data_IF_971701316197
#
_entry.id   IF_971701316197
#
_cell.length_a   1.000
_cell.length_b   1.000
_cell.length_c   1.000
_cell.angle_alpha   90.00
_cell.angle_beta   90.00
_cell.angle_gamma   90.00
#
_symmetry.space_group_name_H-M   'P 1'
#
loop_
_entity.id
_entity.type
_entity.pdbx_description
1 polymer ?
#
# COMPACT_ATOMS: atom_id res chain seq x y z
N UNK A 1 -3.81 -2.50 0.46
CA UNK A 1 -4.47 -2.61 -0.66
C UNK A 1 -2.90 -1.61 -1.39
N UNK A 2 -2.62 -1.56 -2.78
CA UNK A 2 -1.64 -0.93 -3.55
C UNK A 2 -1.98 -0.78 -4.94
N UNK A 3 -2.51 0.64 -5.19
CA UNK A 3 -2.74 1.48 -6.64
C UNK A 3 -1.43 1.09 -7.27
N UNK A 4 -1.52 0.63 -8.55
CA UNK A 4 -0.92 0.57 -9.58
C UNK A 4 -1.27 1.65 -10.85
N UNK A 5 -0.59 2.69 -10.83
CA UNK A 5 -0.69 3.32 -11.80
C UNK A 5 0.31 2.97 -13.25
N UNK A 6 -0.54 3.31 -14.06
CA UNK A 6 -0.01 3.26 -15.27
C UNK A 6 0.62 4.82 -16.11
N UNK A 7 2.08 4.92 -16.38
CA UNK A 7 2.35 5.96 -16.82
C UNK A 7 2.63 5.99 -18.30
N UNK A 8 2.03 7.30 -18.79
CA UNK A 8 2.13 7.36 -20.26
C UNK A 8 3.03 7.00 -20.85
N UNK A 9 4.45 7.43 -20.27
CA UNK A 9 5.66 6.97 -21.38
C UNK A 9 7.10 7.05 -20.30
N UNK A 10 8.50 6.79 -20.41
CA UNK A 10 9.44 6.66 -19.92
C UNK A 10 10.14 7.84 -19.31
N UNK A 11 9.64 8.83 -20.37
CA UNK A 11 10.52 10.14 -20.14
C UNK A 11 9.62 11.00 -18.57
N UNK A 12 8.48 10.60 -18.53
CA UNK A 12 7.38 11.43 -17.68
C UNK A 12 7.69 10.70 -16.46
N UNK A 13 7.97 9.55 -16.71
CA UNK A 13 8.20 8.88 -14.82
C UNK A 13 8.66 9.27 -13.74
N UNK A 14 10.13 10.16 -14.09
CA UNK A 14 10.39 10.76 -12.90
C UNK A 14 9.35 11.61 -12.33
N UNK A 15 8.92 12.33 -13.16
CA UNK A 15 7.80 13.61 -12.34
C UNK A 15 7.25 12.45 -11.37
N UNK A 16 6.26 11.80 -12.35
CA UNK A 16 5.12 10.95 -11.48
C UNK A 16 5.37 10.41 -10.26
N UNK A 17 6.98 9.36 -10.38
CA UNK A 17 7.63 9.19 -9.10
C UNK A 17 7.46 9.69 -7.90
N UNK A 18 8.21 11.10 -8.31
CA UNK A 18 8.53 11.79 -7.14
C UNK A 18 7.89 12.82 -6.50
N UNK A 19 6.79 12.49 -7.71
CA UNK A 19 5.26 13.10 -6.78
C UNK A 19 4.24 11.98 -6.05
N UNK A 20 4.79 10.37 -6.09
CA UNK A 20 4.54 9.74 -5.41
C UNK A 20 5.13 9.62 -3.90
N UNK A 21 6.51 10.08 -4.24
CA UNK A 21 6.76 9.96 -2.97
C UNK A 21 6.47 10.97 -2.21
N UNK A 22 6.53 12.56 -2.22
CA UNK A 22 5.85 13.34 -1.81
C UNK A 22 4.49 13.79 -1.05
N UNK A 23 3.39 12.75 -1.95
CA UNK A 23 2.00 12.18 -0.91
C UNK A 23 1.97 11.46 -0.68
N UNK A 24 3.05 10.87 -0.11
CA UNK A 24 3.09 9.47 1.10
C UNK A 24 2.49 9.89 2.43
N UNK A 25 2.80 10.98 3.22
CA UNK A 25 2.46 11.40 4.01
C UNK A 25 0.63 11.91 4.22
N UNK A 26 0.60 12.92 3.38
CA UNK A 26 -0.98 13.42 3.23
C UNK A 26 -1.76 12.27 2.81
N UNK A 27 -1.66 11.53 1.57
CA UNK A 27 -2.43 10.20 1.19
C UNK A 27 -2.59 9.42 2.36
N UNK A 28 -1.56 9.32 3.17
CA UNK A 28 -1.65 7.97 4.39
C UNK A 28 -2.69 8.00 5.41
N UNK A 29 -2.52 10.13 5.99
CA UNK A 29 -3.55 10.23 7.03
C UNK A 29 -4.68 9.57 6.70
N UNK A 30 -5.24 9.98 5.50
CA UNK A 30 -6.86 9.73 4.94
C UNK A 30 -7.22 8.24 5.14
N UNK A 31 -6.04 7.40 5.16
CA UNK A 31 -6.20 6.27 5.34
C UNK A 31 -5.33 5.54 6.20
N UNK A 32 -5.26 6.51 7.19
CA UNK A 32 -4.34 5.18 8.22
C UNK A 32 -5.56 4.44 9.02
N UNK A 33 -5.36 2.89 9.57
CA UNK A 33 -6.27 1.66 9.80
C UNK A 33 -5.92 0.68 10.54
N UNK A 34 -4.32 1.07 11.07
CA UNK A 34 -3.76 -0.36 11.53
C UNK A 34 -3.01 0.24 12.59
N UNK A 35 -3.75 0.37 13.64
CA UNK A 35 -3.04 0.91 15.72
C UNK A 35 -2.62 -0.13 16.18
N UNK A 36 -3.38 -1.67 16.17
CA UNK A 36 -2.78 -2.41 17.30
C UNK A 36 -2.38 -3.79 16.64
N UNK A 37 -1.67 -4.34 17.00
CA UNK A 37 -1.28 -5.84 17.19
C UNK A 37 -2.59 -6.72 17.54
N UNK A 38 -2.69 -7.76 16.98
CA UNK A 38 -3.51 -8.94 17.81
C UNK A 38 -3.51 -8.64 18.98
N UNK A 39 -4.98 -8.89 19.88
CA UNK A 39 -4.41 -8.51 21.36
C UNK A 39 -4.12 -9.82 22.02
N UNK A 40 -3.48 -10.80 21.55
CA UNK A 40 -2.35 -11.81 22.98
C UNK A 40 -1.69 -11.21 22.72
N UNK A 41 -1.02 -9.90 21.59
CA UNK A 41 0.47 -9.58 21.72
C UNK A 41 0.44 -8.64 23.32
N UNK A 42 -0.28 -8.12 23.70
CA UNK A 42 -0.39 -7.57 24.72
C UNK A 42 -0.67 -7.94 25.82
N UNK A 43 -0.61 -9.69 26.28
CA UNK A 43 -1.31 -10.16 27.64
C UNK A 43 0.77 -9.54 28.27
N UNK A 44 0.23 -9.26 30.05
CA UNK A 44 1.11 -9.32 31.06
C UNK A 44 2.35 -9.97 30.66
N UNK A 45 3.52 -9.99 29.90
CA UNK A 45 4.81 -10.43 30.65
C UNK A 45 5.41 -10.92 29.23
N UNK A 46 4.66 -10.75 28.27
CA UNK A 46 5.35 -11.00 26.60
C UNK A 46 6.55 -9.79 26.26
N UNK A 47 7.77 -9.98 26.90
CA UNK A 47 8.72 -8.95 26.58
C UNK A 47 9.92 -8.99 27.12
N UNK A 48 11.28 -9.11 26.83
CA UNK A 48 12.17 -9.45 28.01
C UNK A 48 12.84 -7.69 28.62
N UNK A 49 12.50 -7.25 27.82
CA UNK A 49 12.91 -5.68 28.07
C UNK A 49 11.59 -4.60 28.05
N UNK A 50 10.62 -4.53 27.45
CA UNK A 50 9.43 -3.75 28.42
C UNK A 50 7.84 -3.74 28.50
N UNK A 51 7.96 -4.43 30.08
CA UNK A 51 6.71 -4.11 30.22
C UNK A 51 5.52 -3.62 30.12
N UNK A 52 4.71 -4.11 29.15
CA UNK A 52 3.45 -3.05 29.12
C UNK A 52 3.20 -2.63 30.54
N UNK A 53 3.43 -1.89 31.24
CA UNK A 53 3.62 -1.72 32.10
C UNK A 53 1.53 -1.73 32.74
N UNK A 54 2.03 -3.22 33.26
CA UNK A 54 0.84 -3.48 34.01
C UNK A 54 -0.05 -2.55 34.73
N UNK A 55 0.46 -1.13 35.00
CA UNK A 55 -0.28 0.06 35.50
C UNK A 55 -0.80 0.97 35.01
N UNK A 56 -0.27 0.89 33.69
CA UNK A 56 -0.68 2.32 32.78
C UNK A 56 -1.55 1.50 31.47
N UNK A 57 -2.96 0.96 31.55
CA UNK A 57 -3.65 0.19 30.19
C UNK A 57 -3.16 1.41 28.78
N UNK A 58 -3.78 2.77 29.29
CA UNK A 58 -3.83 3.73 29.05
C UNK A 58 -2.64 3.58 27.73
N UNK A 59 -1.52 3.75 28.31
CA UNK A 59 -0.15 4.28 27.63
C UNK A 59 -0.01 3.17 26.56
N UNK A 60 -0.55 1.85 26.41
CA UNK A 60 -0.65 1.37 25.14
C UNK A 60 -1.02 1.90 24.05
N UNK A 61 -2.09 2.70 24.60
CA UNK A 61 -3.21 2.95 23.12
C UNK A 61 -2.66 4.61 23.13
N UNK A 62 -1.79 5.23 23.62
CA UNK A 62 -1.51 6.37 23.99
C UNK A 62 0.24 6.27 23.23
N UNK A 63 0.76 5.18 22.92
CA UNK A 63 1.58 4.91 22.09
C UNK A 63 1.48 4.56 20.79
N UNK A 64 0.36 3.85 20.41
CA UNK A 64 0.12 3.00 19.61
C UNK A 64 0.31 4.06 18.45
N UNK A 65 1.08 3.59 17.62
CA UNK A 65 1.20 4.37 16.02
C UNK A 65 -0.37 4.33 15.14
N UNK A 66 -0.79 5.56 14.33
CA UNK A 66 -2.00 5.35 13.68
C UNK A 66 -1.93 4.39 11.92
N UNK A 67 -0.61 3.71 11.85
CA UNK A 67 -0.08 2.93 10.72
C UNK A 67 0.67 2.02 10.85
N UNK A 68 0.96 0.86 12.34
CA UNK A 68 1.70 0.29 12.90
C UNK A 68 2.25 -0.71 11.82
N UNK A 69 1.45 -1.10 10.61
CA UNK A 69 2.19 -2.07 9.53
C UNK A 69 3.02 -1.79 9.21
N UNK A 70 3.66 -0.09 9.14
CA UNK A 70 4.91 0.06 8.90
C UNK A 70 6.55 -0.55 9.19
N UNK A 71 5.94 0.01 10.38
CA UNK A 71 7.55 -0.38 11.18
C UNK A 71 7.16 -1.64 11.32
N UNK A 72 6.15 -2.37 11.09
CA UNK A 72 6.55 -3.74 11.46
C UNK A 72 7.03 -4.82 10.50
N UNK A 73 6.27 -4.00 9.11
CA UNK A 73 7.02 -4.44 7.85
C UNK A 73 8.52 -3.87 7.78
N UNK A 74 9.04 -3.15 8.05
CA UNK A 74 10.28 -2.41 7.86
C UNK A 74 11.30 -3.39 8.71
N UNK A 75 11.04 -3.69 10.15
CA UNK A 75 11.70 -3.97 11.29
C UNK A 75 11.90 -5.31 10.74
N UNK A 76 11.25 -6.11 10.45
CA UNK A 76 10.47 -7.80 10.32
C UNK A 76 11.60 -7.94 8.89
N UNK A 77 11.76 -7.07 7.67
CA UNK A 77 12.44 -7.50 6.45
C UNK A 77 13.76 -6.41 6.02
N UNK A 78 14.19 -5.76 7.20
CA UNK A 78 15.38 -4.92 7.16
C UNK A 78 16.37 -5.59 8.12
N UNK A 79 17.18 -6.80 7.48
CA UNK A 79 17.89 -7.38 8.35
C UNK A 79 19.41 -6.95 8.16
N UNK A 80 19.16 -5.58 7.22
CA UNK A 80 20.89 -5.19 6.93
C UNK A 80 20.58 -3.70 6.54
N UNK A 81 21.54 -2.37 6.72
CA UNK A 81 21.64 -1.15 6.25
C UNK A 81 22.67 -1.32 5.05
N UNK A 82 21.79 -0.71 3.78
CA UNK A 82 20.42 0.06 3.57
C UNK A 82 19.48 -0.66 3.54
N UNK A 83 17.81 -0.53 4.30
CA UNK A 83 16.56 -1.11 4.24
C UNK A 83 16.10 -1.84 3.55
N UNK A 84 15.54 -2.72 2.85
CA UNK A 84 15.10 -2.97 1.47
C UNK A 84 13.78 -2.30 2.13
N UNK A 85 12.79 -1.95 2.75
CA UNK A 85 11.60 -1.38 2.75
C UNK A 85 11.45 -0.13 3.51
N UNK A 86 11.68 0.82 2.71
CA UNK A 86 12.00 2.17 2.41
C UNK A 86 10.93 3.14 1.82
N UNK A 87 10.96 4.38 2.18
CA UNK A 87 10.91 5.22 1.14
C UNK A 87 11.86 5.40 0.40
N UNK A 88 11.58 5.41 -0.93
CA UNK A 88 12.38 5.23 -1.71
C UNK A 88 13.07 6.93 -2.35
N UNK A 89 14.49 7.02 -2.64
CA UNK A 89 15.21 8.35 -2.96
C UNK A 89 14.72 8.73 -4.78
N UNK A 90 14.40 9.98 -5.03
CA UNK A 90 14.15 10.87 -6.25
C UNK A 90 14.76 10.15 -7.15
N UNK A 91 14.38 9.82 -8.22
CA UNK A 91 14.89 9.66 -9.44
C UNK A 91 15.13 10.38 -10.47
N UNK A 92 16.19 10.55 -11.68
CA UNK A 92 16.45 11.50 -12.46
C UNK A 92 15.90 10.86 -14.03
N UNK A 93 15.60 9.52 -13.77
CA UNK A 93 15.55 8.32 -15.45
C UNK A 93 14.91 7.85 -14.94
N UNK A 94 14.49 7.17 -15.57
CA UNK A 94 13.89 5.38 -15.44
C UNK A 94 15.23 4.57 -15.33
N UNK A 95 16.14 4.52 -16.21
CA UNK A 95 17.37 3.70 -16.24
C UNK A 95 17.91 3.61 -14.68
N UNK A 96 18.22 4.49 -13.94
CA UNK A 96 18.54 4.82 -12.48
C UNK A 96 17.54 3.90 -11.52
N UNK A 97 16.40 3.52 -12.21
CA UNK A 97 15.65 2.71 -11.16
C UNK A 97 16.04 0.88 -11.10
N UNK A 98 16.67 1.37 -12.98
CA UNK A 98 16.68 -0.37 -12.81
C UNK A 98 18.57 -0.48 -12.36
N UNK A 99 19.84 0.18 -12.42
CA UNK A 99 20.59 0.43 -11.83
C UNK A 99 20.50 0.65 -10.10
N UNK A 100 19.24 0.65 -9.30
CA UNK A 100 18.99 0.87 -7.88
C UNK A 100 18.77 -0.50 -7.69
N UNK A 101 17.90 -1.28 -8.71
CA UNK A 101 17.34 -2.43 -8.52
C UNK A 101 18.34 -3.58 -8.56
N UNK A 102 19.44 -3.80 -9.68
CA UNK A 102 20.37 -4.28 -9.70
C UNK A 102 21.15 -4.15 -8.76
N UNK A 103 21.57 -2.88 -8.15
CA UNK A 103 22.49 -2.82 -6.65
C UNK A 103 21.58 -2.92 -5.49
N UNK A 104 20.36 -3.35 -5.18
CA UNK A 104 19.77 -3.71 -3.70
C UNK A 104 20.19 -4.97 -3.89
N UNK A 105 20.41 -5.53 -2.35
CA UNK A 105 20.80 -6.68 -1.77
C UNK A 105 19.75 -8.08 -3.09
N UNK A 106 20.09 -9.36 -2.71
CA UNK A 106 19.50 -10.26 -3.15
C UNK A 106 18.47 -10.76 -2.22
N UNK A 107 17.76 -11.33 -2.43
CA UNK A 107 16.79 -12.10 -0.90
C UNK A 107 16.45 -13.41 -1.61
N UNK A 108 16.85 -14.40 -0.35
CA UNK A 108 16.84 -15.47 -1.69
C UNK A 108 17.12 -16.27 -2.44
N UNK A 109 17.99 -17.12 -2.88
CA UNK A 109 18.90 -17.67 -4.03
C UNK A 109 17.29 -18.21 -4.65
N UNK A 110 17.36 -17.75 -6.05
CA UNK A 110 15.88 -18.36 -6.70
C UNK A 110 16.44 -19.07 -7.59
N UNK A 111 16.62 -20.43 -7.94
CA UNK A 111 16.95 -21.76 -9.33
C UNK A 111 16.17 -21.40 -10.02
N UNK A 112 17.02 -21.18 -11.30
CA UNK A 112 16.34 -21.60 -12.64
C UNK A 112 16.01 -22.74 -13.10
N UNK A 113 16.45 -23.83 -12.48
CA UNK A 113 15.27 -25.13 -12.47
C UNK A 113 13.99 -25.01 -12.07
N UNK A 114 13.41 -24.28 -10.88
CA UNK A 114 12.09 -24.24 -10.75
C UNK A 114 11.63 -23.20 -11.28
N UNK A 115 12.16 -22.48 -12.24
CA UNK A 115 11.05 -22.14 -13.37
C UNK A 115 11.08 -23.18 -14.28
N UNK A 116 12.00 -23.46 -15.00
CA UNK A 116 11.73 -24.76 -15.86
C UNK A 116 11.03 -26.04 -15.56
N UNK A 117 10.94 -26.06 -14.38
CA UNK A 117 10.20 -27.46 -13.56
C UNK A 117 8.40 -27.38 -14.18
N UNK A 118 7.88 -26.00 -14.04
CA UNK A 118 6.75 -25.32 -14.44
C UNK A 118 6.14 -25.82 -15.87
N UNK A 119 7.50 -25.75 -16.63
CA UNK A 119 6.85 -25.71 -18.52
C UNK A 119 7.34 -27.20 -18.47
N UNK A 120 7.34 -27.99 -17.94
CA UNK A 120 7.62 -29.26 -18.12
C UNK A 120 6.51 -30.71 -17.61
N UNK A 121 5.56 -29.67 -16.69
CA UNK A 121 3.93 -30.76 -16.42
C UNK A 121 2.95 -30.86 -17.12
N UNK A 122 3.12 -31.41 -18.56
CA UNK A 122 2.35 -31.92 -19.41
C UNK A 122 1.56 -33.03 -18.94
N UNK A 123 0.56 -33.38 -18.33
CA UNK A 123 0.09 -34.55 -17.64
C UNK A 123 -0.68 -35.27 -18.38
N UNK A 124 0.68 -36.37 -19.42
CA UNK A 124 0.38 -37.36 -19.96
C UNK A 124 -1.21 -37.67 -19.59
N UNK A 125 -2.61 -37.70 -19.86
CA UNK A 125 -3.63 -38.20 -19.66
C UNK A 125 -3.13 -39.61 -20.44
N UNK A 126 -2.91 -40.61 -18.79
CA UNK A 126 -3.00 -42.06 -19.38
C UNK A 126 -4.09 -42.26 -19.45
N UNK A 127 -4.86 -42.99 -20.78
CA UNK A 127 -5.93 -43.73 -21.04
C UNK A 127 -5.72 -45.14 -20.81
N UNK A 128 -6.19 -45.81 -19.60
CA UNK A 128 -6.43 -47.02 -19.31
C UNK A 128 -7.67 -47.28 -18.73
N UNK A 129 -7.94 -48.56 -18.93
CA UNK A 129 -9.11 -48.83 -18.32
C UNK A 129 -9.60 -49.49 -16.76
N UNK A 130 -10.94 -48.79 -17.00
CA UNK A 130 -11.35 -48.79 -15.35
C UNK A 130 -11.80 -49.95 -14.86
N UNK A 131 -11.78 -50.44 -13.56
CA UNK A 131 -12.30 -51.00 -12.81
C UNK A 131 -12.39 -50.30 -11.21
N UNK A 132 -14.17 -50.67 -10.75
CA UNK A 132 -14.58 -50.20 -8.98
C UNK A 132 -12.88 -50.62 -8.11
N UNK A 133 -13.61 -50.22 -6.94
CA UNK A 133 -14.00 -50.56 -5.57
C UNK A 133 -13.10 -49.78 -4.50
N UNK A 134 -13.81 -49.35 -3.53
CA UNK A 134 -13.52 -48.99 -2.13
C UNK A 134 -11.90 -49.65 -1.27
N UNK A 135 -11.58 -48.89 -0.27
CA UNK A 135 -11.42 -48.58 0.75
C UNK A 135 -10.37 -47.66 1.44
N UNK A 136 -10.86 -47.12 2.52
CA UNK A 136 -9.48 -47.31 3.99
C UNK A 136 -8.39 -46.20 3.74
N UNK A 137 -8.61 -45.60 5.26
CA UNK A 137 -7.25 -44.79 5.53
C UNK A 137 -6.19 -43.99 5.07
N UNK A 138 -5.88 -42.50 5.50
CA UNK A 138 -4.97 -41.88 5.71
C UNK A 138 -3.44 -42.60 5.41
N UNK A 139 -2.78 -41.42 5.10
CA UNK A 139 -1.60 -40.36 5.39
C UNK A 139 -0.89 -39.46 5.03
N UNK A 140 -0.79 -38.38 5.58
CA UNK A 140 0.86 -37.61 5.01
C UNK A 140 -0.30 -36.05 4.48
N UNK A 141 0.19 -34.89 5.15
CA UNK A 141 -0.05 -33.63 5.38
C UNK A 141 1.03 -33.25 4.46
N UNK A 142 1.19 -33.01 3.17
CA UNK A 142 2.72 -31.84 2.62
C UNK A 142 1.83 -30.64 2.80
N UNK A 143 2.86 -29.53 2.79
CA UNK A 143 2.79 -28.48 2.97
C UNK A 143 2.54 -27.61 1.80
N UNK A 144 1.64 -26.94 1.83
CA UNK A 144 1.28 -26.26 0.31
C UNK A 144 1.58 -25.17 0.57
N UNK A 145 2.52 -24.56 0.18
CA UNK A 145 3.06 -23.34 -0.02
C UNK A 145 1.92 -22.71 -1.69
N UNK A 146 1.33 -21.32 -1.00
CA UNK A 146 -0.03 -21.02 -1.74
C UNK A 146 1.05 -20.14 -2.45
N UNK A 147 1.26 -20.35 -3.87
CA UNK A 147 1.57 -19.16 -4.72
C UNK A 147 0.12 -18.33 -5.04
N UNK A 148 0.13 -17.04 -4.72
CA UNK A 148 -0.87 -16.27 -5.43
C UNK A 148 -0.62 -16.15 -6.66
N UNK A 149 -1.49 -16.80 -7.18
CA UNK A 149 -1.56 -17.20 -8.85
C UNK A 149 -2.79 -15.18 -9.00
N UNK A 150 -2.22 -14.82 -9.87
CA UNK A 150 -3.50 -13.68 -10.46
C UNK A 150 -3.99 -14.63 -10.77
N UNK A 151 -5.28 -13.86 -11.19
CA UNK A 151 -6.07 -14.62 -11.24
C UNK A 151 -6.49 -14.77 -13.30
N UNK A 152 -7.03 -15.67 -13.30
CA UNK A 152 -6.89 -16.44 -15.19
C UNK A 152 -7.71 -15.13 -15.87
N UNK A 153 -6.84 -14.20 -16.81
CA UNK A 153 -7.41 -13.50 -17.90
C UNK A 153 -7.18 -13.96 -19.02
N UNK A 154 -8.17 -14.82 -19.62
CA UNK A 154 -8.05 -16.08 -21.11
C UNK A 154 -7.85 -14.33 -21.90
N UNK A 155 -6.58 -14.15 -22.61
CA UNK A 155 -6.09 -13.50 -23.71
C UNK A 155 -4.85 -14.34 -24.38
N UNK A 156 -5.09 -14.06 -25.92
CA UNK A 156 -4.38 -14.38 -26.92
C UNK A 156 -2.73 -13.66 -26.90
N UNK A 157 -2.18 -14.22 -25.76
CA UNK A 157 -1.10 -12.98 -25.68
C UNK A 157 0.55 -13.51 -25.60
N UNK A 158 0.74 -14.19 -27.19
CA UNK A 158 2.16 -14.51 -27.35
C UNK A 158 3.39 -13.57 -27.16
N UNK A 159 2.85 -12.27 -27.93
CA UNK A 159 4.31 -11.16 -28.08
C UNK A 159 4.69 -10.28 -26.73
N UNK A 160 3.73 -10.46 -25.91
CA UNK A 160 3.57 -9.81 -24.78
C UNK A 160 4.34 -10.40 -23.95
N UNK A 161 3.86 -11.98 -23.40
CA UNK A 161 4.53 -12.82 -22.43
C UNK A 161 5.75 -13.04 -22.89
N UNK A 162 6.19 -13.06 -23.84
CA UNK A 162 7.58 -13.33 -24.89
C UNK A 162 8.96 -13.26 -23.93
N UNK A 163 8.71 -11.37 -23.87
CA UNK A 163 10.14 -11.20 -23.58
C UNK A 163 10.29 -10.55 -21.59
N UNK A 164 8.84 -11.16 -21.10
CA UNK A 164 9.23 -11.27 -19.70
C UNK A 164 9.48 -12.14 -19.40
N UNK A 165 8.93 -13.35 -20.17
CA UNK A 165 9.42 -14.75 -19.69
C UNK A 165 11.02 -14.82 -20.31
N UNK A 166 11.24 -13.98 -21.21
CA UNK A 166 13.49 -14.23 -20.95
C UNK A 166 13.62 -13.48 -20.17
N UNK A 167 13.23 -12.68 -19.29
CA UNK A 167 14.52 -12.31 -18.23
C UNK A 167 13.96 -12.48 -16.55
N UNK A 168 13.72 -13.83 -16.56
CA UNK A 168 12.79 -14.45 -15.41
C UNK A 168 14.02 -14.04 -14.02
N UNK A 169 15.34 -13.02 -14.26
CA UNK A 169 15.75 -12.82 -12.71
C UNK A 169 15.64 -11.46 -12.29
N UNK A 170 14.95 -10.83 -13.82
CA UNK A 170 14.26 -9.43 -13.21
C UNK A 170 13.37 -9.24 -12.36
N UNK A 171 12.47 -10.19 -13.10
CA UNK A 171 11.30 -10.76 -12.11
C UNK A 171 11.06 -11.26 -10.82
N UNK A 172 12.30 -12.21 -11.06
CA UNK A 172 12.44 -12.47 -9.63
C UNK A 172 13.11 -11.37 -8.85
N UNK A 173 14.07 -10.58 -9.11
CA UNK A 173 14.83 -9.53 -8.63
C UNK A 173 14.12 -8.36 -8.36
N UNK A 174 12.67 -8.49 -8.98
CA UNK A 174 11.47 -6.98 -8.50
C UNK A 174 10.85 -6.95 -7.58
N UNK A 175 10.60 -9.04 -7.63
CA UNK A 175 9.48 -9.53 -6.97
C UNK A 175 9.27 -9.41 -5.13
N UNK A 176 11.31 -9.10 -4.96
CA UNK A 176 12.08 -8.55 -3.76
C UNK A 176 12.36 -7.35 -3.48
N UNK A 177 11.76 -6.86 -4.50
CA UNK A 177 12.40 -4.84 -3.86
C UNK A 177 11.23 -4.40 -3.64
N UNK A 178 11.09 -4.26 -2.17
CA UNK A 178 9.97 -3.81 -1.03
C UNK A 178 10.01 -2.11 -1.38
N UNK A 179 10.39 -1.36 -1.96
CA UNK A 179 9.91 0.33 -1.59
C UNK A 179 8.55 0.40 -1.09
N UNK A 180 7.99 1.65 -0.65
CA UNK A 180 6.64 1.78 -0.26
C UNK A 180 6.14 2.72 -1.48
N UNK A 181 7.01 3.50 -2.48
CA UNK A 181 6.88 3.74 -3.93
C UNK A 181 7.35 2.40 -4.84
N UNK A 182 7.22 1.67 -5.58
CA UNK A 182 8.15 0.56 -6.33
C UNK A 182 6.95 0.71 -7.42
N UNK A 183 8.72 1.21 -8.76
CA UNK A 183 8.39 0.93 -9.84
C UNK A 183 8.16 -0.09 -10.38
N UNK A 184 7.16 -0.82 -10.99
CA UNK A 184 6.64 -2.30 -12.20
C UNK A 184 6.87 -1.83 -13.37
N UNK A 185 7.83 -2.56 -14.08
CA UNK A 185 8.15 -3.22 -15.40
C UNK A 185 7.47 -4.00 -15.66
N UNK A 186 6.88 -4.15 -17.41
CA UNK A 186 6.56 -4.99 -18.24
C UNK A 186 5.02 -4.74 -17.43
N UNK A 187 4.65 -5.97 -18.37
CA UNK A 187 3.20 -5.86 -18.64
C UNK A 187 2.20 -5.48 -19.72
N UNK A 188 1.39 -5.88 -20.27
CA UNK A 188 0.77 -5.46 -20.98
C UNK A 188 0.16 -4.03 -21.51
N UNK A 189 0.92 -3.63 -22.47
CA UNK A 189 0.66 -2.47 -22.94
C UNK A 189 -0.71 -2.12 -23.28
N UNK A 190 -1.27 -0.60 -23.10
CA UNK A 190 -2.93 -0.33 -23.20
C UNK A 190 -2.58 1.04 -24.15
N UNK A 191 -3.15 0.34 -25.06
CA UNK A 191 -3.43 1.63 -26.02
C UNK A 191 -3.99 2.86 -26.07
N UNK A 192 -3.45 3.66 -26.62
CA UNK A 192 -3.52 5.06 -25.91
C UNK A 192 -3.12 5.77 -24.52
N UNK A 193 -2.84 4.85 -23.88
CA UNK A 193 -2.46 4.88 -22.34
C UNK A 193 -0.83 4.88 -22.38
N UNK A 194 -0.07 4.11 -22.95
CA UNK A 194 1.34 3.97 -22.93
C UNK A 194 1.51 4.06 -24.54
N UNK A 195 2.94 4.88 -24.80
CA UNK A 195 3.59 4.90 -26.15
C UNK A 195 4.87 3.14 -26.65
N UNK A 196 4.44 2.18 -25.61
CA UNK A 196 5.05 1.42 -25.86
C UNK A 196 4.94 0.22 -24.64
N UNK A 197 5.68 -0.61 -24.32
CA UNK A 197 5.54 -1.70 -22.78
C UNK A 197 5.17 -1.27 -21.77
N UNK A 198 4.33 -0.98 -21.31
CA UNK A 198 3.44 -1.25 -19.84
C UNK A 198 4.54 -0.56 -18.47
N UNK A 199 4.37 0.95 -17.92
CA UNK A 199 5.59 0.83 -16.62
C UNK A 199 4.44 1.58 -15.79
N UNK A 200 4.59 1.34 -14.66
CA UNK A 200 3.55 1.61 -13.28
C UNK A 200 4.51 1.80 -12.77
N UNK A 201 3.54 1.97 -11.78
CA UNK A 201 3.84 2.82 -10.47
C UNK A 201 3.26 2.16 -9.39
N UNK A 202 3.90 1.47 -8.12
CA UNK A 202 2.27 0.89 -6.85
C UNK A 202 3.13 1.99 -5.91
N UNK A 203 1.49 1.80 -5.77
CA UNK A 203 1.76 3.09 -4.23
C UNK A 203 1.57 1.62 -3.30
N UNK A 204 2.17 1.44 -2.27
CA UNK A 204 2.46 0.45 -1.74
C UNK A 204 1.84 1.07 0.33
N UNK A 205 2.00 2.19 0.53
CA UNK A 205 1.94 2.31 1.97
C UNK A 205 0.62 2.35 2.45
N UNK A 206 -0.41 2.33 1.28
CA UNK A 206 -1.75 2.66 1.98
C UNK A 206 -2.45 1.08 2.46
N UNK A 207 -3.13 1.22 3.60
CA UNK A 207 -3.98 0.11 4.23
C UNK A 207 -5.32 -0.39 3.81
N UNK A 208 -5.61 -1.90 4.04
CA UNK A 208 -7.18 -1.60 3.60
C UNK A 208 -8.00 -0.87 4.54
N UNK A 209 -9.51 -0.77 3.43
CA UNK A 209 -9.72 -0.03 4.35
C UNK A 209 -11.43 -0.65 4.59
N UNK A 210 -12.29 0.38 5.60
CA UNK A 210 -13.66 -0.61 6.08
C UNK A 210 -14.36 -1.13 5.37
N UNK A 211 -14.86 -0.49 4.04
CA UNK A 211 -15.80 -0.52 3.09
C UNK A 211 -14.50 -0.90 1.26
N UNK A 212 -15.35 -0.96 0.53
CA UNK A 212 -14.89 -1.16 -1.15
C UNK A 212 -14.72 -0.04 -1.87
N UNK A 213 -15.88 0.59 -1.25
CA UNK A 213 -15.85 2.71 -1.61
C UNK A 213 -14.52 3.16 -1.31
N UNK A 214 -14.36 3.03 -0.23
CA UNK A 214 -13.27 3.79 0.51
C UNK A 214 -12.08 3.34 0.40
N UNK A 215 -11.62 2.02 -0.42
CA UNK A 215 -10.72 1.73 -1.07
C UNK A 215 -10.37 1.90 -2.55
N UNK A 216 -11.88 2.04 -3.41
CA UNK A 216 -11.90 2.62 -4.56
C UNK A 216 -11.77 4.41 -4.36
N UNK A 217 -11.98 5.03 -3.64
CA UNK A 217 -12.03 6.59 -3.34
C UNK A 217 -10.41 7.21 -2.75
N UNK A 218 -9.79 5.92 -2.12
CA UNK A 218 -8.28 6.03 -2.26
C UNK A 218 -7.18 6.12 -3.39
N UNK A 219 -7.99 4.97 -4.45
CA UNK A 219 -7.21 4.78 -5.57
C UNK A 219 -7.46 5.96 -6.65
N UNK A 220 -8.51 6.22 -6.45
CA UNK A 220 -9.18 7.40 -7.18
C UNK A 220 -8.65 8.45 -6.77
N UNK A 221 -8.20 8.80 -5.54
CA UNK A 221 -7.50 9.82 -5.33
C UNK A 221 -5.80 10.14 -5.70
N UNK A 222 -5.47 8.96 -5.57
CA UNK A 222 -3.95 8.48 -6.09
C UNK A 222 -3.87 8.50 -7.61
N UNK A 223 -4.58 7.91 -7.83
CA UNK A 223 -4.46 8.42 -9.20
C UNK A 223 -4.90 9.61 -10.12
N UNK A 224 -5.91 10.35 -9.30
CA UNK A 224 -6.26 11.97 -9.85
C UNK A 224 -4.95 12.99 -9.13
N UNK A 225 -4.41 12.90 -8.07
CA UNK A 225 -3.48 13.36 -7.65
C UNK A 225 -2.05 13.33 -8.20
N UNK A 226 -1.37 12.22 -8.51
CA UNK A 226 -0.44 12.09 -9.36
C UNK A 226 -0.52 12.86 -10.70
N UNK A 227 -1.78 12.22 -11.35
CA UNK A 227 -2.17 12.75 -12.59
C UNK A 227 -2.24 14.16 -12.75
N UNK A 228 -2.85 14.96 -11.78
CA UNK A 228 -3.05 16.20 -11.60
C UNK A 228 -1.62 17.04 -11.05
N UNK A 229 -0.87 16.59 -10.60
CA UNK A 229 0.55 17.19 -10.04
C UNK A 229 1.99 17.51 -11.24
N UNK A 230 1.72 16.19 -12.26
CA UNK A 230 2.07 16.05 -13.72
C UNK A 230 1.55 17.34 -14.79
N UNK A 231 0.27 16.58 -14.80
CA UNK A 231 -0.44 17.62 -15.54
C UNK A 231 -0.56 18.89 -15.46
N UNK A 232 -0.18 19.41 -14.45
CA UNK A 232 -0.13 21.14 -13.96
C UNK A 232 0.46 21.73 -13.45
N UNK A 233 2.03 21.02 -14.10
CA UNK A 233 3.76 21.44 -13.31
C UNK A 233 3.35 21.51 -11.80
N UNK A 234 2.47 20.99 -10.84
CA UNK A 234 2.89 21.52 -9.53
C UNK A 234 3.66 21.15 -8.93
N UNK A 235 4.02 22.36 -8.48
CA UNK A 235 5.66 22.70 -7.85
C UNK A 235 5.90 21.28 -6.51
N UNK A 236 5.12 20.86 -6.39
CA UNK A 236 4.90 19.80 -4.69
C UNK A 236 6.30 19.26 -4.79
N UNK A 237 7.33 18.55 -6.50
CA UNK A 237 8.26 18.05 -6.57
C UNK A 237 9.75 18.72 -5.90
N UNK A 238 9.09 20.48 -5.36
CA UNK A 238 10.28 21.30 -4.66
C UNK A 238 10.26 21.08 -3.31
N UNK A 239 9.37 20.19 -3.06
CA UNK A 239 9.83 19.68 -1.28
C UNK A 239 10.79 18.63 -1.33
N UNK A 240 11.49 18.77 -0.45
CA UNK A 240 13.13 18.25 0.01
C UNK A 240 12.70 16.60 0.03
N UNK A 241 13.19 16.00 -0.53
CA UNK A 241 12.79 14.66 -0.01
C UNK A 241 13.08 14.00 1.27
N UNK A 242 13.78 14.56 1.92
CA UNK A 242 13.64 14.09 3.87
C UNK A 242 12.62 14.76 4.36
N UNK A 243 11.83 15.71 3.90
CA UNK A 243 10.93 17.00 4.58
C UNK A 243 9.18 15.38 4.27
N UNK A 244 9.62 15.12 3.02
CA UNK A 244 7.94 14.06 2.29
C UNK A 244 8.33 12.87 3.60
N UNK A 245 9.76 12.43 3.71
CA UNK A 245 10.25 10.84 4.05
C UNK A 245 9.61 11.14 5.97
N UNK A 246 10.00 12.14 6.14
CA UNK A 246 9.63 13.07 7.97
C UNK A 246 8.58 12.81 7.65
N UNK A 247 7.20 13.68 7.04
CA UNK A 247 6.03 13.94 7.07
C UNK A 247 5.38 12.37 7.09
N UNK A 248 5.95 11.50 6.20
CA UNK A 248 5.56 9.82 5.80
C UNK A 248 5.68 9.68 7.18
N UNK A 249 7.03 9.36 7.92
CA UNK A 249 6.39 8.70 8.84
C UNK A 249 5.91 9.26 10.70
N UNK A 250 6.50 10.37 10.35
CA UNK A 250 5.43 11.61 11.51
C UNK A 250 3.58 10.59 10.93
N UNK A 251 3.14 10.86 10.12
CA UNK A 251 1.77 10.07 9.97
C UNK A 251 1.52 8.74 10.33
N UNK A 252 2.62 8.39 10.37
CA UNK A 252 2.30 6.73 10.27
C UNK A 252 2.53 6.86 12.39
N UNK A 253 3.03 7.65 12.92
CA UNK A 253 2.96 7.77 14.05
C UNK A 253 1.47 8.42 14.86
N UNK A 254 1.36 9.15 14.23
CA UNK A 254 0.44 10.59 14.73
C UNK A 254 -0.65 10.69 13.59
N UNK A 255 -0.78 9.92 12.76
CA UNK A 255 -2.18 10.58 12.02
C UNK A 255 -1.99 11.57 11.40
N UNK A 256 -3.49 12.26 11.43
CA UNK A 256 -3.75 13.77 11.66
C UNK A 256 -3.20 14.87 12.17
N UNK A 257 -2.94 13.90 13.57
CA UNK A 257 -1.69 14.88 14.54
C UNK A 257 -0.57 15.22 13.70
N UNK A 258 -0.09 14.55 12.51
CA UNK A 258 1.52 15.00 12.48
C UNK A 258 1.69 15.93 11.32
N UNK A 259 2.81 16.54 11.80
CA UNK A 259 3.21 17.60 10.78
C UNK A 259 3.44 16.89 9.00
N UNK A 260 2.68 17.33 9.03
CA UNK A 260 2.22 17.80 7.34
C UNK A 260 3.86 18.47 7.27
N UNK A 261 3.75 17.47 5.29
CA UNK A 261 4.87 18.95 4.55
C UNK A 261 4.05 18.59 3.16
N UNK A 262 4.08 19.90 3.05
CA UNK A 262 3.74 20.40 1.37
C UNK A 262 4.28 21.63 0.81
N UNK A 263 4.29 21.41 -0.64
CA UNK A 263 4.24 22.91 -1.04
C UNK A 263 3.00 22.91 -1.96
N UNK A 264 2.49 24.02 -1.46
CA UNK A 264 1.20 24.39 -2.63
C UNK A 264 1.23 24.77 -4.05
N UNK A 265 0.09 24.84 -4.78
CA UNK A 265 0.45 25.01 -5.98
C UNK A 265 1.07 27.22 -6.55
N UNK A 266 1.25 27.56 -5.48
CA UNK A 266 1.47 29.01 -5.20
C UNK A 266 3.33 28.67 -4.95
N UNK A 267 3.59 27.33 -5.13
CA UNK A 267 4.83 27.50 -4.03
C UNK A 267 5.40 27.82 -2.89
N UNK A 268 3.99 27.99 -1.93
CA UNK A 268 4.40 27.94 -0.73
C UNK A 268 4.42 26.92 0.05
N UNK A 269 5.33 26.61 0.63
CA UNK A 269 5.70 25.53 2.02
C UNK A 269 4.85 25.80 3.08
N UNK A 270 4.01 24.80 3.17
CA UNK A 270 3.13 24.51 4.55
C UNK A 270 2.68 23.13 5.11
N UNK A 271 2.61 23.33 6.30
CA UNK A 271 2.19 22.38 7.30
C UNK A 271 0.30 22.32 7.52
N UNK A 272 0.00 23.35 7.83
CA UNK A 272 -1.40 23.81 7.60
C UNK A 272 -2.40 22.83 6.95
N UNK A 273 -3.06 22.06 8.03
CA UNK A 273 -3.38 20.98 7.41
C UNK A 273 -4.84 21.39 6.17
N UNK A 274 -5.52 22.06 6.45
CA UNK A 274 -6.25 22.90 5.14
C UNK A 274 -6.07 23.27 4.27
N UNK A 275 -4.89 24.06 4.58
CA UNK A 275 -4.38 24.34 2.88
C UNK A 275 -3.32 23.14 2.33
N UNK A 276 -3.11 21.87 3.03
CA UNK A 276 -2.41 21.19 2.35
C UNK A 276 -3.93 20.17 1.73
N UNK A 277 -4.78 19.72 2.22
CA UNK A 277 -6.11 18.87 1.72
C UNK A 277 -7.02 20.00 0.86
N UNK A 278 -6.94 21.12 0.81
CA UNK A 278 -7.78 22.20 -0.24
C UNK A 278 -7.22 22.04 -1.36
N UNK A 279 -5.24 22.52 -1.54
CA UNK A 279 -4.53 21.89 -2.43
C UNK A 279 -4.45 20.89 -3.34
N UNK A 280 -4.28 19.42 -2.44
CA UNK A 280 -4.29 18.16 -2.83
C UNK A 280 -5.86 17.96 -3.33
N UNK A 281 -6.64 18.27 -3.00
CA UNK A 281 -7.96 17.77 -3.56
C UNK A 281 -8.54 18.27 -5.28
N UNK A 282 -7.68 19.70 -4.95
CA UNK A 282 -8.15 20.59 -6.40
C UNK A 282 -7.56 19.84 -7.32
N UNK A 283 -5.96 19.96 -7.27
CA UNK A 283 -4.83 19.14 -7.94
C UNK A 283 -5.66 17.79 -8.28
N UNK A 284 -6.11 16.99 -7.34
CA UNK A 284 -6.65 15.47 -7.81
C UNK A 284 -7.87 15.89 -8.70
N UNK A 285 -8.47 16.41 -8.43
CA UNK A 285 -9.84 16.74 -9.18
C UNK A 285 -9.12 17.01 -10.83
N UNK A 286 -8.41 18.06 -10.83
CA UNK A 286 -7.51 18.65 -11.84
C UNK A 286 -7.21 17.24 -12.97
N UNK A 287 -6.46 16.55 -12.13
CA UNK A 287 -5.82 15.12 -13.42
C UNK A 287 -6.73 13.89 -13.29
N UNK A 288 -7.84 13.93 -12.63
CA UNK A 288 -9.16 13.45 -12.83
C UNK A 288 -9.82 13.57 -14.09
N UNK A 289 -10.45 15.12 -14.29
CA UNK A 289 -10.63 15.86 -15.31
C UNK A 289 -10.01 15.86 -16.75
N UNK A 290 -8.40 15.45 -16.54
CA UNK A 290 -7.78 15.78 -17.28
C UNK A 290 -7.97 13.77 -17.94
N UNK A 291 -8.17 13.17 -17.38
CA UNK A 291 -8.59 11.69 -17.53
C UNK A 291 -10.33 11.44 -18.15
N UNK A 292 -11.04 12.57 -18.49
CA UNK A 292 -12.16 11.92 -18.45
C UNK A 292 -13.09 11.93 -17.34
N UNK A 293 -12.89 11.71 -16.08
CA UNK A 293 -13.58 11.50 -15.13
C UNK A 293 -14.53 12.59 -14.90
N UNK A 294 -16.00 12.60 -14.65
CA UNK A 294 -16.87 13.75 -14.65
C UNK A 294 -16.64 14.07 -12.89
N UNK A 295 -17.30 15.50 -12.69
CA UNK A 295 -17.43 16.20 -11.58
C UNK A 295 -17.69 15.30 -10.45
N UNK A 296 -19.04 14.58 -11.19
CA UNK A 296 -20.01 13.77 -10.44
C UNK A 296 -19.66 12.39 -9.59
N UNK A 297 -18.44 12.19 -10.44
CA UNK A 297 -17.61 11.18 -9.90
C UNK A 297 -16.49 10.78 -9.61
N UNK A 298 -16.35 12.06 -9.80
CA UNK A 298 -14.95 12.37 -8.86
C UNK A 298 -15.21 12.76 -7.00
N UNK A 299 -16.46 13.47 -7.50
CA UNK A 299 -16.90 13.89 -6.38
C UNK A 299 -17.62 12.85 -5.44
N UNK A 300 -18.22 11.47 -5.91
CA UNK A 300 -18.26 10.26 -5.58
C UNK A 300 -17.18 9.85 -4.46
N UNK A 301 -16.24 9.89 -5.29
CA UNK A 301 -15.46 9.18 -4.43
C UNK A 301 -14.16 9.74 -3.38
N UNK A 302 -13.82 11.74 -3.40
CA UNK A 302 -13.16 11.94 -2.92
C UNK A 302 -13.86 12.80 -1.76
N UNK A 303 -15.42 13.23 -2.11
CA UNK A 303 -16.19 13.93 -1.12
C UNK A 303 -15.85 13.04 0.55
N UNK A 304 -15.96 11.97 0.52
CA UNK A 304 -16.24 10.63 1.48
C UNK A 304 -14.51 10.96 2.02
N UNK A 305 -13.43 10.86 1.58
CA UNK A 305 -12.15 11.48 2.29
C UNK A 305 -11.69 13.08 2.52
N UNK A 306 -12.55 13.85 1.59
CA UNK A 306 -12.51 15.35 2.53
C UNK A 306 -13.38 15.19 3.92
N UNK A 307 -14.66 14.92 3.87
CA UNK A 307 -15.45 14.57 5.20
C UNK A 307 -13.94 14.24 6.32
N UNK A 308 -13.33 13.00 5.96
CA UNK A 308 -12.54 12.99 6.89
C UNK A 308 -11.48 13.75 7.73
N UNK A 309 -11.14 14.73 6.86
CA UNK A 309 -10.36 15.77 6.64
C UNK A 309 -11.07 16.74 8.10
N UNK A 310 -12.37 17.10 6.85
CA UNK A 310 -13.18 18.23 8.02
C UNK A 310 -13.33 17.57 9.76
N UNK A 311 -13.82 15.85 9.84
CA UNK A 311 -14.01 15.53 10.90
C UNK A 311 -12.63 15.24 11.39
N UNK A 312 -11.18 15.63 11.28
CA UNK A 312 -10.02 14.76 11.71
C UNK A 312 -9.95 13.39 11.99
N UNK A 313 -10.21 12.74 10.93
CA UNK A 313 -10.25 11.45 12.08
C UNK A 313 -10.60 10.13 10.60
N UNK A 314 -9.22 9.48 10.97
CA UNK A 314 -9.41 8.50 10.02
C UNK A 314 -9.76 6.95 10.39
N UNK A 315 -10.08 6.07 10.19
CA UNK A 315 -10.36 4.71 10.96
C UNK A 315 -9.56 4.51 11.91
N UNK A 316 -7.90 4.41 11.71
CA UNK A 316 -6.99 4.41 12.83
C UNK A 316 -7.56 5.16 14.22
N UNK A 317 -7.62 6.74 13.96
CA UNK A 317 -8.57 7.57 15.01
C UNK A 317 -9.90 6.92 15.60
N UNK A 318 -10.69 6.26 15.10
CA UNK A 318 -11.78 5.43 15.82
C UNK A 318 -11.44 4.36 16.24
N UNK A 319 -10.55 3.79 15.86
CA UNK A 319 -9.94 2.60 16.52
C UNK A 319 -9.52 2.90 17.47
N UNK A 320 -8.75 3.72 17.78
CA UNK A 320 -7.96 4.41 18.61
C UNK A 320 -8.89 4.97 19.92
N UNK A 321 -10.07 5.65 19.51
CA UNK A 321 -11.09 6.36 20.55
C UNK A 321 -11.79 5.06 21.63
N UNK A 322 -11.70 3.69 20.37
CA UNK A 322 -13.01 3.08 20.85
C UNK A 322 -11.89 2.04 22.05
N UNK A 323 -10.78 1.71 21.74
CA UNK A 323 -9.93 1.29 22.76
C UNK A 323 -9.88 1.89 23.96
N UNK A 324 -9.43 3.00 23.74
CA UNK A 324 -9.63 3.88 25.09
C UNK A 324 -10.92 4.22 26.00
N UNK A 325 -11.92 4.49 25.01
CA UNK A 325 -13.21 4.28 25.98
C UNK A 325 -13.73 2.93 26.50
N UNK A 326 -13.25 1.69 26.09
CA UNK A 326 -13.73 0.68 26.38
C UNK A 326 -12.34 0.76 27.93
N UNK A 327 -11.30 0.85 27.72
CA UNK A 327 -10.40 0.97 28.85
C UNK A 327 -10.58 1.53 30.06
N UNK A 328 -11.27 2.74 29.92
CA UNK A 328 -11.63 3.79 30.58
C UNK A 328 -13.48 3.47 31.74
N UNK A 329 -13.34 2.67 30.52
CA UNK A 329 -14.94 1.64 30.98
C UNK A 329 -14.39 0.57 31.94
N UNK A 330 -13.24 -0.27 32.28
CA UNK A 330 -12.33 -0.95 32.87
C UNK A 330 -11.92 -2.26 32.34
N UNK A 331 -12.35 -2.27 30.71
CA UNK A 331 -11.64 -3.61 30.35
C UNK A 331 -9.86 -3.36 30.03
N UNK A 332 -9.50 -4.60 30.41
CA UNK A 332 -8.56 -4.91 29.90
C UNK A 332 -7.85 -4.81 27.87
N UNK A 333 -6.65 -4.49 28.45
CA UNK A 333 -6.18 -3.99 27.02
C UNK A 333 -6.63 -5.22 25.70
N UNK A 334 -6.55 -6.27 25.97
CA UNK A 334 -6.95 -7.31 25.23
C UNK A 334 -8.17 -7.34 24.95
N UNK A 335 -8.92 -7.21 25.65
CA UNK A 335 -10.58 -7.19 26.04
C UNK A 335 -11.16 -6.18 24.83
N UNK A 336 -10.69 -4.72 25.23
CA UNK A 336 -11.14 -3.69 24.49
C UNK A 336 -10.18 -3.90 23.27
N UNK A 337 -9.59 -4.36 22.76
CA UNK A 337 -8.99 -4.53 21.45
C UNK A 337 -9.87 -5.38 21.15
N UNK A 338 -10.21 -6.67 21.40
CA UNK A 338 -11.15 -7.25 20.82
C UNK A 338 -12.57 -6.79 20.55
N UNK A 339 -12.94 -6.16 21.81
CA UNK A 339 -14.17 -5.36 21.66
C UNK A 339 -14.51 -4.30 20.36
N UNK A 340 -13.29 -3.82 20.41
CA UNK A 340 -13.01 -2.79 18.86
C UNK A 340 -12.89 -3.13 17.89
N UNK A 341 -12.87 -4.32 17.51
CA UNK A 341 -12.54 -5.52 16.35
C UNK A 341 -13.81 -5.96 16.34
N UNK A 342 -14.35 -6.79 16.96
CA UNK A 342 -15.70 -7.00 16.63
C UNK A 342 -16.87 -6.31 15.89
N UNK A 343 -16.48 -4.63 16.66
CA UNK A 343 -17.22 -3.78 16.78
C UNK A 343 -16.78 -3.06 15.03
N UNK A 344 -15.60 -3.09 14.74
CA UNK A 344 -15.19 -2.47 13.50
C UNK A 344 -15.40 -3.50 12.40
N UNK A 345 -15.76 -5.13 12.40
CA UNK A 345 -15.92 -5.80 11.53
C UNK A 345 -17.81 -6.14 11.26
N UNK A 346 -18.71 -5.43 12.61
CA UNK A 346 -19.94 -5.54 12.60
C UNK A 346 -20.20 -4.39 11.11
N UNK A 347 -19.27 -3.08 11.67
CA UNK A 347 -19.48 -2.01 10.77
C UNK A 347 -18.71 -2.11 9.48
N UNK A 348 -17.82 -3.13 9.26
CA UNK A 348 -17.16 -2.93 7.27
C UNK A 348 -18.60 -3.36 6.57
N UNK A 349 -17.95 -2.84 5.24
CA UNK A 349 -18.51 -2.99 4.19
C UNK A 349 -19.49 -1.85 4.15
N UNK A 350 -19.82 -0.75 5.32
CA UNK A 350 -19.79 0.34 4.93
C UNK A 350 -18.99 1.22 4.79
N UNK A 351 -19.13 2.19 4.16
CA UNK A 351 -18.35 3.45 3.99
C UNK A 351 -17.58 4.54 5.51
N UNK A 352 -16.29 4.42 5.64
CA UNK A 352 -16.26 5.21 7.08
C UNK A 352 -16.47 6.44 7.41
N UNK A 353 -16.96 7.09 6.29
CA UNK A 353 -17.79 8.65 6.46
C UNK A 353 -19.00 8.42 7.02
N UNK A 354 -19.58 7.41 6.98
CA UNK A 354 -21.06 7.23 7.94
C UNK A 354 -20.84 6.80 9.73
N UNK A 355 -19.40 7.04 9.92
CA UNK A 355 -18.84 6.78 10.91
C UNK A 355 -18.64 8.05 12.06
N UNK A 356 -18.25 9.09 11.48
CA UNK A 356 -18.01 9.93 11.56
C UNK A 356 -18.79 10.55 12.47
#
# INVERSE_FOLDING_TARGET
MQPHLLVPNADGFPAYFNAAIRSLGPVLALGTNAPFLPADCYEAGHGPEDPIEADDPLATVDRAPHELRIPIFEQSMNVDSPGKVRVPRDVGSVTEIVDRLLDDRVCAPFLREWVAGEAGADVEADSGPGADLNDGERTGKGVSTATATNGDIDTDTDAGEEYAAGLWELDYKRSTYWRWVRPVFGGTPVEGACDGRSLRIEYRPLPTQPSTEDVAGLTVLVAGLLRGIVATDHPVSALPWEDAKRCFYDVVSNGFDADLAWVTQDGERTSDLDAVYEDLFAVAREGLAEQGVTDETAGRYLRPLEARVDAHTAPSDWKRRNVRERVEAGDDVETAIIGMQREYIERAGTPFVEWL
#
